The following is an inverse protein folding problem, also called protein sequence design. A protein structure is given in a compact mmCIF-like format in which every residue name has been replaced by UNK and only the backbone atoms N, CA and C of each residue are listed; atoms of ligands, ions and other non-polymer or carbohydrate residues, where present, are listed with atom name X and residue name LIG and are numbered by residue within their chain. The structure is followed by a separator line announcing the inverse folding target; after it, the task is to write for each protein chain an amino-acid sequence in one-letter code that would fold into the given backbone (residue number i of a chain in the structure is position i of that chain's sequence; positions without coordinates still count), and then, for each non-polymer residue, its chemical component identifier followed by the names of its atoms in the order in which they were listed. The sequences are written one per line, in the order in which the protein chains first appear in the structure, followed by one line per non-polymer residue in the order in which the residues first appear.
data_IF_088696899225
#
_entry.id   IF_088696899225
#
_cell.length_a   1.000
_cell.length_b   1.000
_cell.length_c   1.000
_cell.angle_alpha   90.00
_cell.angle_beta   90.00
_cell.angle_gamma   90.00
#
_symmetry.space_group_name_H-M   'P 1'
#
loop_
_entity.id
_entity.type
_entity.pdbx_description
1 polymer ?
#
# COMPACT_ATOMS: atom_id res chain seq x y z
N UNK A 1 -17.60 -29.25 8.93
CA UNK A 1 -16.33 -28.77 7.81
C UNK A 1 -16.53 -27.27 8.27
N UNK A 2 -15.70 -26.85 8.38
CA UNK A 2 -16.00 -25.61 9.14
C UNK A 2 -14.35 -25.15 7.69
N UNK A 3 -15.05 -24.17 6.69
CA UNK A 3 -14.04 -23.68 5.95
C UNK A 3 -12.65 -22.99 6.15
N UNK A 4 -11.86 -22.78 5.73
CA UNK A 4 -11.18 -21.22 6.22
C UNK A 4 -11.73 -20.63 6.14
N UNK A 5 -11.98 -19.30 7.27
CA UNK A 5 -12.50 -18.18 7.19
C UNK A 5 -11.49 -17.29 6.83
N UNK A 6 -11.88 -16.65 5.38
CA UNK A 6 -11.14 -15.77 4.46
C UNK A 6 -11.35 -14.71 5.40
N UNK A 7 -10.33 -14.31 6.04
CA UNK A 7 -9.93 -12.84 6.80
C UNK A 7 -10.25 -12.39 5.13
N UNK A 8 -11.16 -11.30 5.73
CA UNK A 8 -10.78 -9.84 5.10
C UNK A 8 -9.83 -8.82 4.99
N UNK A 9 -8.87 -9.13 4.55
CA UNK A 9 -8.04 -8.18 4.15
C UNK A 9 -8.87 -7.18 2.92
N UNK A 10 -8.75 -5.60 3.97
CA UNK A 10 -9.45 -4.66 3.72
C UNK A 10 -8.71 -4.58 2.11
N UNK A 11 -9.42 -4.09 0.56
CA UNK A 11 -8.90 -3.90 -0.23
C UNK A 11 -7.41 -3.02 -0.13
N UNK A 12 -6.43 -3.12 -0.63
CA UNK A 12 -5.54 -2.41 -0.89
C UNK A 12 -5.30 -1.20 -1.54
N UNK A 13 -4.81 -0.10 -1.10
CA UNK A 13 -4.85 1.09 -1.75
C UNK A 13 -3.76 1.33 -2.75
N UNK A 14 -4.12 1.49 -3.84
CA UNK A 14 -2.99 1.16 -5.32
C UNK A 14 -2.63 2.47 -5.75
N UNK A 15 -1.59 3.31 -6.02
CA UNK A 15 -1.78 4.19 -6.36
C UNK A 15 -0.60 4.31 -7.80
N UNK A 16 -0.86 4.97 -8.63
CA UNK A 16 0.55 4.66 -10.28
C UNK A 16 0.80 6.11 -10.02
N UNK A 17 1.91 5.50 -10.68
CA UNK A 17 3.11 6.83 -11.27
C UNK A 17 3.72 6.62 -12.23
N UNK A 18 3.41 7.47 -13.48
CA UNK A 18 3.69 7.15 -14.81
C UNK A 18 5.33 7.85 -14.79
N UNK A 19 6.51 7.38 -15.39
CA UNK A 19 7.68 7.97 -15.90
C UNK A 19 8.03 7.86 -16.87
N UNK A 20 9.06 9.01 -17.60
CA UNK A 20 9.50 9.10 -19.27
C UNK A 20 10.99 9.88 -18.97
N UNK A 21 11.17 10.74 -19.76
CA UNK A 21 11.51 12.16 -19.28
C UNK A 21 11.42 12.86 -18.03
N UNK A 22 9.93 12.93 -17.75
CA UNK A 22 9.61 13.48 -16.36
C UNK A 22 8.53 12.27 -15.61
N UNK A 23 8.45 12.54 -14.54
CA UNK A 23 7.78 12.34 -13.61
C UNK A 23 6.05 12.40 -13.41
N UNK A 24 5.00 11.58 -13.23
CA UNK A 24 3.80 12.29 -12.64
C UNK A 24 2.84 11.47 -11.81
N UNK A 25 1.92 12.03 -11.24
CA UNK A 25 1.15 10.97 -10.50
C UNK A 25 -0.07 10.54 -11.31
N UNK A 26 -0.38 9.22 -12.49
CA UNK A 26 -1.42 9.01 -12.76
C UNK A 26 -2.78 9.07 -12.18
N UNK A 27 -2.45 8.32 -10.75
CA UNK A 27 -3.60 8.10 -10.25
C UNK A 27 -3.06 7.75 -8.73
N UNK A 28 -3.53 8.48 -7.44
CA UNK A 28 -3.32 8.91 -6.28
C UNK A 28 -3.96 7.66 -5.79
N UNK A 29 -3.46 7.28 -4.54
CA UNK A 29 -3.66 6.05 -4.05
C UNK A 29 -5.53 5.79 -3.45
N UNK A 30 -5.83 4.53 -4.00
CA UNK A 30 -7.42 4.55 -3.92
C UNK A 30 -7.84 2.98 -3.87
N UNK A 31 -8.55 2.73 -3.26
CA UNK A 31 -9.68 1.41 -3.67
C UNK A 31 -10.23 1.30 -4.79
N UNK A 32 -10.58 2.01 -5.46
CA UNK A 32 -10.67 1.97 -6.83
C UNK A 32 -10.13 1.07 -8.12
N UNK A 33 -9.81 -0.08 -7.83
CA UNK A 33 -9.10 -0.48 -8.68
C UNK A 33 -9.88 -0.62 -9.84
N UNK A 34 -10.79 -0.86 -10.50
CA UNK A 34 -11.71 -0.63 -11.88
C UNK A 34 -11.46 0.68 -12.11
N UNK A 35 -11.33 1.93 -11.64
CA UNK A 35 -11.16 3.19 -11.85
C UNK A 35 -9.75 3.18 -12.78
N UNK A 36 -8.29 2.80 -11.05
CA UNK A 36 -7.03 2.58 -11.92
C UNK A 36 -7.14 1.92 -13.39
N UNK A 37 -7.48 0.71 -13.98
CA UNK A 37 -8.01 -0.17 -15.14
C UNK A 37 -7.65 0.69 -16.00
N UNK A 38 -9.08 1.66 -16.06
CA UNK A 38 -9.42 2.63 -16.84
C UNK A 38 -8.44 3.81 -17.32
N UNK A 39 -7.46 4.16 -16.21
CA UNK A 39 -6.79 5.04 -16.27
C UNK A 39 -5.46 4.21 -16.75
N UNK A 40 -5.12 3.18 -16.78
CA UNK A 40 -4.06 2.75 -17.39
C UNK A 40 -4.52 2.45 -18.82
N UNK A 41 -5.44 1.53 -19.16
CA UNK A 41 -5.80 1.45 -20.60
C UNK A 41 -6.03 3.37 -21.63
N UNK A 42 -6.12 3.89 -20.63
CA UNK A 42 -5.42 5.17 -21.57
C UNK A 42 -4.41 5.88 -21.65
N UNK A 43 -3.52 4.89 -21.40
CA UNK A 43 -2.06 5.87 -21.20
C UNK A 43 -1.76 5.20 -23.16
N UNK A 44 -0.59 6.20 -23.36
CA UNK A 44 -0.14 6.28 -25.25
C UNK A 44 0.95 6.82 -24.58
N UNK A 45 1.94 5.99 -25.70
CA UNK A 45 3.32 6.22 -25.41
C UNK A 45 3.23 7.72 -26.28
N UNK A 46 4.08 8.40 -25.74
CA UNK A 46 4.28 9.79 -26.51
C UNK A 46 3.87 10.97 -25.83
N UNK A 47 2.83 10.41 -24.82
CA UNK A 47 2.38 11.57 -24.02
C UNK A 47 3.74 12.05 -23.20
N UNK A 48 4.72 11.88 -23.04
CA UNK A 48 5.46 12.44 -21.85
C UNK A 48 6.86 12.69 -22.58
N UNK A 49 7.49 13.86 -22.78
CA UNK A 49 9.24 13.51 -23.29
C UNK A 49 9.95 12.22 -22.93
N UNK A 50 10.62 12.05 -24.02
CA UNK A 50 11.42 10.93 -24.48
C UNK A 50 12.38 10.54 -22.91
N UNK A 51 13.01 9.29 -22.59
CA UNK A 51 13.66 9.30 -21.72
C UNK A 51 13.65 8.44 -20.29
N UNK A 52 14.14 8.00 -19.22
CA UNK A 52 14.43 7.48 -18.33
C UNK A 52 14.27 7.55 -17.08
N UNK A 53 13.15 8.60 -16.12
CA UNK A 53 13.70 9.17 -15.22
C UNK A 53 13.10 8.45 -13.86
N UNK A 54 13.84 7.30 -13.64
CA UNK A 54 13.81 6.46 -12.47
C UNK A 54 13.87 7.00 -10.93
N UNK A 55 14.77 7.89 -10.80
CA UNK A 55 14.85 8.43 -9.41
C UNK A 55 13.49 9.44 -9.16
N UNK A 56 13.23 10.37 -10.56
CA UNK A 56 11.94 10.98 -10.54
C UNK A 56 10.60 10.67 -10.17
N UNK A 57 10.65 9.17 -10.54
CA UNK A 57 9.43 8.25 -10.62
C UNK A 57 9.39 7.82 -9.30
N UNK A 58 10.10 7.10 -8.51
CA UNK A 58 10.30 6.48 -7.33
C UNK A 58 10.18 8.02 -5.83
N UNK A 59 10.98 8.93 -6.32
CA UNK A 59 10.48 10.03 -5.74
C UNK A 59 8.73 11.02 -5.21
N UNK A 60 8.33 10.46 -6.60
CA UNK A 60 6.73 10.77 -6.50
C UNK A 60 6.44 10.32 -6.04
N UNK A 61 6.66 8.80 -6.26
CA UNK A 61 5.37 7.67 -5.57
C UNK A 61 5.57 7.95 -3.92
N UNK A 62 7.16 8.11 -3.54
CA UNK A 62 7.38 8.26 -1.87
C UNK A 62 6.73 9.22 -1.14
N UNK A 63 6.69 10.47 -2.40
CA UNK A 63 6.16 11.80 -1.64
C UNK A 63 4.53 11.30 -1.60
N UNK A 64 3.98 10.65 -2.56
CA UNK A 64 2.22 9.95 -2.28
C UNK A 64 1.97 9.16 -1.44
N UNK A 65 3.02 8.56 -1.00
CA UNK A 65 3.06 7.72 0.65
C UNK A 65 2.85 8.42 1.44
N UNK A 66 3.93 9.45 1.38
CA UNK A 66 3.96 10.14 3.09
C UNK A 66 3.02 11.36 2.79
N UNK A 67 2.31 11.57 1.75
CA UNK A 67 1.19 12.42 1.81
C UNK A 67 -0.31 11.65 2.65
N UNK A 68 -0.27 10.34 2.84
CA UNK A 68 -0.82 9.39 2.86
C UNK A 68 -0.62 9.11 4.74
N UNK A 69 0.55 8.96 4.86
CA UNK A 69 0.67 8.89 6.07
C UNK A 69 0.64 9.99 7.23
N UNK A 70 0.85 11.03 6.68
CA UNK A 70 0.30 12.19 6.96
C UNK A 70 -1.42 12.57 7.77
N UNK A 71 -2.00 12.65 6.53
CA UNK A 71 -3.35 12.49 6.60
C UNK A 71 -3.78 11.26 7.62
N UNK A 72 -2.93 9.98 7.91
CA UNK A 72 -3.30 9.06 8.73
C UNK A 72 -2.86 8.86 9.93
N UNK A 73 -2.04 10.16 10.45
CA UNK A 73 -1.21 10.57 11.66
C UNK A 73 -0.37 9.37 12.00
N UNK A 74 0.68 8.95 10.75
CA UNK A 74 1.84 8.41 11.48
C UNK A 74 1.40 7.22 11.17
N UNK A 75 -0.15 6.13 11.13
CA UNK A 75 -0.38 4.81 11.77
C UNK A 75 -0.19 4.09 9.84
N UNK A 76 0.65 4.65 9.24
CA UNK A 76 1.13 3.43 8.21
C UNK A 76 1.14 2.14 8.56
N UNK A 77 0.71 1.37 7.79
CA UNK A 77 1.11 -0.31 8.12
C UNK A 77 1.21 -0.86 6.75
N UNK A 78 2.41 -1.36 6.46
CA UNK A 78 2.78 -1.92 5.11
C UNK A 78 3.10 -1.64 3.43
N UNK A 79 3.23 -0.26 3.69
CA UNK A 79 3.46 0.21 2.46
C UNK A 79 4.79 -0.29 1.30
N UNK A 80 4.72 -0.34 0.51
CA UNK A 80 6.17 -0.51 -0.74
C UNK A 80 5.96 0.05 -1.77
N UNK A 81 6.59 0.06 -2.99
CA UNK A 81 6.41 0.46 -3.98
C UNK A 81 6.95 -0.43 -4.92
N UNK A 82 6.17 -0.77 -6.24
CA UNK A 82 6.75 -1.83 -7.25
C UNK A 82 7.65 -0.74 -8.56
N UNK A 83 8.76 -0.41 -8.79
CA UNK A 83 9.33 -0.30 -9.98
C UNK A 83 8.97 -0.63 -10.84
N UNK A 84 8.65 -0.55 -12.13
CA UNK A 84 9.09 -1.55 -13.02
C UNK A 84 9.34 -0.63 -14.65
N UNK A 85 10.55 -0.90 -15.34
CA UNK A 85 11.04 -0.21 -16.23
C UNK A 85 11.68 -1.53 -17.56
N UNK A 86 11.85 -0.81 -18.27
CA UNK A 86 12.53 -1.48 -19.36
C UNK A 86 13.72 -1.05 -19.60
N UNK A 87 14.33 0.31 -19.36
CA UNK A 87 15.61 0.83 -20.02
C UNK A 87 16.21 1.45 -18.35
N UNK A 88 17.33 2.10 -18.69
CA UNK A 88 18.22 2.31 -18.14
C UNK A 88 18.11 3.86 -17.68
N UNK A 89 18.34 4.27 -16.30
CA UNK A 89 17.94 5.67 -15.95
C UNK A 89 19.10 7.10 -16.75
N UNK A 90 18.45 7.73 -17.63
CA UNK A 90 18.78 8.80 -18.73
C UNK A 90 18.30 9.93 -18.69
N UNK A 91 17.45 10.53 -17.59
CA UNK A 91 16.63 11.66 -17.33
C UNK A 91 16.22 11.90 -15.84
N UNK A 92 15.62 13.24 -15.38
CA UNK A 92 15.00 12.92 -13.93
C UNK A 92 16.05 13.96 -13.56
N UNK A 93 15.91 14.79 -12.58
CA UNK A 93 16.32 15.36 -11.60
C UNK A 93 17.39 14.99 -10.45
N UNK A 94 16.34 13.86 -10.02
CA UNK A 94 16.82 13.05 -8.94
C UNK A 94 17.25 11.82 -9.16
N UNK A 95 18.71 11.15 -9.25
CA UNK A 95 19.43 9.90 -8.83
C UNK A 95 18.84 9.19 -8.23
N UNK A 96 18.55 7.74 -9.08
CA UNK A 96 18.05 6.85 -8.68
C UNK A 96 18.40 5.82 -7.28
N UNK A 97 19.28 6.36 -7.00
CA UNK A 97 19.81 5.56 -5.40
C UNK A 97 19.97 6.94 -4.56
N UNK A 98 19.52 7.86 -4.86
CA UNK A 98 19.04 8.86 -3.83
C UNK A 98 17.92 9.14 -3.39
N UNK A 99 16.93 8.68 -4.91
CA UNK A 99 15.62 8.04 -4.04
C UNK A 99 15.71 6.76 -3.50
N UNK A 100 16.47 6.30 -3.64
CA UNK A 100 16.20 5.09 -2.91
C UNK A 100 16.46 4.84 -1.77
N UNK A 101 17.86 6.01 -1.11
CA UNK A 101 18.11 6.46 0.55
C UNK A 101 17.04 6.95 0.53
N UNK A 102 16.22 7.58 -0.05
CA UNK A 102 14.98 8.60 1.03
C UNK A 102 13.99 7.44 1.20
N UNK A 103 13.40 5.80 0.32
CA UNK A 103 12.96 4.81 0.48
C UNK A 103 13.52 4.19 1.67
N UNK A 104 14.52 4.14 1.74
CA UNK A 104 15.33 3.26 3.12
C UNK A 104 15.26 4.14 4.41
N UNK A 105 15.25 5.31 4.11
CA UNK A 105 15.25 6.48 5.83
C UNK A 105 13.38 6.15 6.35
N UNK A 106 13.00 5.92 4.96
CA UNK A 106 11.31 5.59 5.46
C UNK A 106 11.10 4.44 5.65
N UNK A 107 11.79 3.30 5.80
CA UNK A 107 11.52 2.22 5.64
C UNK A 107 10.26 1.51 4.86
N UNK A 108 10.80 2.31 3.46
CA UNK A 108 9.50 1.40 2.35
C UNK A 108 10.18 0.96 1.62
N UNK A 109 10.20 -0.68 1.50
CA UNK A 109 10.84 -1.56 0.76
C UNK A 109 10.11 -1.00 -0.83
N UNK A 110 11.03 -1.03 -1.68
CA UNK A 110 11.43 -0.94 -3.16
C UNK A 110 11.54 -2.29 -3.81
N UNK A 111 10.29 -2.63 -4.70
CA UNK A 111 10.56 -4.22 -5.42
C UNK A 111 10.81 -3.78 -6.66
N UNK A 112 12.09 -4.22 -7.28
CA UNK A 112 12.16 -3.92 -8.92
C UNK A 112 11.71 -5.10 -9.94
N UNK A 113 11.08 -4.35 -10.96
CA UNK A 113 11.12 -5.25 -12.36
C UNK A 113 11.97 -4.87 -13.18
N UNK A 114 12.63 -5.39 -13.79
CA UNK A 114 13.53 -4.93 -15.08
C UNK A 114 12.83 -5.95 -16.20
N UNK A 115 11.80 -5.50 -16.97
CA UNK A 115 10.84 -5.53 -18.26
C UNK A 115 11.97 -5.36 -19.30
N UNK A 116 12.69 -5.88 -20.09
CA UNK A 116 13.60 -5.51 -21.07
C UNK A 116 14.37 -6.43 -21.11
N UNK A 117 14.48 -6.46 -23.09
CA UNK A 117 15.44 -7.40 -23.69
C UNK A 117 16.82 -6.47 -23.81
N UNK A 118 18.25 -6.63 -23.17
CA UNK A 118 19.70 -6.01 -23.10
C UNK A 118 19.87 -6.29 -24.76
N UNK A 119 20.10 -5.23 -25.69
CA UNK A 119 20.59 -5.47 -27.20
C UNK A 119 19.89 -3.96 -27.77
N UNK A 120 19.98 -4.46 -29.17
CA UNK A 120 19.34 -3.89 -30.24
C UNK A 120 17.96 -4.42 -30.49
N UNK A 121 17.10 -3.40 -29.96
CA UNK A 121 15.54 -3.66 -29.92
C UNK A 121 14.85 -2.74 -31.20
N UNK A 122 14.18 -3.06 -31.38
CA UNK A 122 13.09 -2.50 -32.45
C UNK A 122 12.71 -1.11 -31.53
N UNK A 123 12.53 -0.09 -32.25
CA UNK A 123 11.74 1.05 -31.36
C UNK A 123 10.86 1.87 -32.54
N UNK A 124 9.51 2.04 -32.42
CA UNK A 124 9.03 2.44 -33.39
C UNK A 124 8.82 3.99 -33.31
N UNK A 125 9.31 4.57 -34.39
CA UNK A 125 9.07 5.88 -34.62
C UNK A 125 7.50 6.36 -35.20
N UNK A 126 7.27 7.03 -34.45
CA UNK A 126 5.12 7.48 -34.31
C UNK A 126 5.59 8.43 -35.05
N UNK A 127 4.76 8.67 -35.94
CA UNK A 127 4.09 10.02 -36.61
C UNK A 127 3.19 11.35 -35.03
N UNK A 128 3.50 12.36 -34.52
CA UNK A 128 2.95 12.59 -33.52
C UNK A 128 1.55 13.33 -33.78
N UNK A 129 1.25 13.27 -34.83
CA UNK A 129 -0.10 14.35 -35.58
C UNK A 129 -1.00 12.73 -35.43
N UNK A 130 -0.81 11.55 -36.18
CA UNK A 130 -1.25 10.84 -36.65
C UNK A 130 -1.64 9.63 -35.25
N UNK A 131 -0.17 9.31 -34.61
CA UNK A 131 -0.05 8.52 -33.57
C UNK A 131 0.78 7.45 -34.57
N UNK A 132 0.63 6.98 -35.96
CA UNK A 132 0.65 5.88 -36.63
C UNK A 132 2.54 5.30 -36.63
N UNK A 133 2.61 4.24 -36.61
CA UNK A 133 4.25 4.09 -36.82
C UNK A 133 4.85 4.20 -37.88
N UNK A 134 5.66 5.00 -38.06
CA UNK A 134 5.97 5.32 -39.27
C UNK A 134 7.14 4.46 -39.94
N UNK A 135 8.41 3.71 -38.85
CA UNK A 135 8.86 2.65 -38.68
C UNK A 135 9.56 2.71 -37.77
N UNK A 136 10.56 1.71 -38.08
CA UNK A 136 11.38 0.79 -36.95
C UNK A 136 12.77 1.20 -36.96
N UNK A 137 13.27 1.54 -36.04
CA UNK A 137 14.95 1.89 -35.81
C UNK A 137 15.35 0.78 -35.02
N UNK A 138 16.72 0.53 -35.19
CA UNK A 138 17.11 -0.39 -34.00
C UNK A 138 17.61 0.97 -32.81
N UNK A 139 17.42 0.78 -31.97
CA UNK A 139 18.02 1.31 -30.26
C UNK A 139 18.32 0.29 -29.96
N UNK A 140 19.64 0.62 -29.35
CA UNK A 140 20.17 0.10 -27.96
C UNK A 140 19.28 0.22 -27.17
N UNK A 141 18.69 -0.89 -26.40
CA UNK A 141 18.42 -0.92 -25.39
C UNK A 141 19.00 -1.50 -24.12
N UNK A 142 19.76 -0.82 -23.06
CA UNK A 142 20.27 -1.40 -21.77
C UNK A 142 19.41 -1.51 -20.79
N UNK A 143 18.99 -2.71 -20.04
CA UNK A 143 18.46 -2.44 -18.86
C UNK A 143 19.58 -2.47 -18.12
N UNK A 144 19.68 -1.20 -16.82
CA UNK A 144 20.55 -1.13 -15.73
C UNK A 144 20.26 -1.79 -14.73
N UNK A 145 20.31 -3.60 -14.55
CA UNK A 145 20.09 -4.38 -13.84
C UNK A 145 20.41 -4.26 -12.57
N UNK A 146 22.02 -3.42 -12.73
CA UNK A 146 22.85 -3.36 -11.47
C UNK A 146 22.50 -2.13 -10.20
N UNK A 147 21.61 -1.12 -11.05
CA UNK A 147 20.83 0.23 -10.14
C UNK A 147 19.59 -0.24 -9.42
N UNK A 148 19.10 -1.81 -10.74
CA UNK A 148 17.82 -2.13 -10.44
C UNK A 148 18.18 -2.78 -9.02
N UNK A 149 19.24 -4.01 -8.69
CA UNK A 149 19.65 -4.44 -7.95
C UNK A 149 19.56 -3.62 -6.64
N UNK A 150 20.75 -3.23 -6.54
CA UNK A 150 20.82 -2.18 -5.48
C UNK A 150 20.06 -1.18 -5.02
N UNK A 151 19.15 -0.67 -6.00
CA UNK A 151 17.69 -0.51 -5.14
C UNK A 151 17.10 -1.06 -4.31
N UNK A 152 16.88 -1.83 -4.74
CA UNK A 152 16.05 -3.19 -4.34
C UNK A 152 16.83 -3.47 -2.67
N UNK A 153 18.07 -4.04 -2.96
CA UNK A 153 18.89 -4.44 -2.04
C UNK A 153 19.35 -3.09 -0.66
N UNK A 154 19.12 -2.10 -1.36
CA UNK A 154 19.37 -0.84 -0.44
C UNK A 154 18.00 -0.42 0.61
N UNK A 155 16.78 -1.03 0.07
CA UNK A 155 15.43 -0.87 0.58
C UNK A 155 14.96 -1.65 1.08
N UNK A 156 15.15 -2.88 1.13
CA UNK A 156 14.77 -4.23 1.75
C UNK A 156 13.77 -4.63 0.79
N UNK A 157 13.83 -4.45 -0.38
CA UNK A 157 12.97 -5.23 -1.40
C UNK A 157 13.44 -6.76 -2.15
N UNK A 158 13.09 -6.69 -3.12
CA UNK A 158 13.80 -7.68 -3.94
C UNK A 158 13.74 -7.32 -5.72
N UNK A 159 14.82 -7.32 -6.18
CA UNK A 159 15.38 -7.29 -7.72
C UNK A 159 14.27 -8.59 -8.42
N UNK A 160 13.66 -8.55 -9.74
CA UNK A 160 13.20 -9.39 -10.49
C UNK A 160 13.54 -9.15 -12.27
N UNK A 161 13.57 -9.72 -12.63
CA UNK A 161 13.65 -9.88 -14.30
C UNK A 161 12.76 -10.66 -15.20
N UNK A 162 11.48 -10.04 -15.73
CA UNK A 162 10.95 -10.03 -16.50
C UNK A 162 11.25 -10.39 -18.07
N UNK A 163 11.68 -11.46 -18.59
CA UNK A 163 12.08 -11.48 -20.09
C UNK A 163 10.51 -11.75 -20.64
N UNK A 164 9.84 -12.24 -20.06
CA UNK A 164 8.53 -12.56 -20.68
C UNK A 164 7.32 -12.41 -20.21
N UNK A 165 6.13 -12.35 -20.71
CA UNK A 165 4.72 -11.64 -19.96
C UNK A 165 4.78 -12.90 -18.85
N UNK A 166 5.09 -14.00 -18.66
CA UNK A 166 4.87 -14.82 -17.45
C UNK A 166 5.50 -14.70 -16.07
N UNK A 167 6.88 -13.92 -16.62
CA UNK A 167 7.52 -13.56 -15.52
C UNK A 167 7.09 -12.15 -14.82
N UNK A 168 6.57 -11.66 -15.15
CA UNK A 168 5.57 -10.47 -14.29
C UNK A 168 4.70 -10.73 -13.67
N UNK A 169 3.96 -11.72 -14.03
CA UNK A 169 2.73 -12.07 -13.24
C UNK A 169 3.29 -13.06 -11.93
N UNK A 170 4.46 -13.77 -12.11
CA UNK A 170 5.70 -14.33 -11.43
C UNK A 170 5.92 -13.42 -10.00
N UNK A 171 6.59 -12.46 -10.88
CA UNK A 171 7.27 -11.42 -9.69
C UNK A 171 6.68 -10.66 -9.18
N UNK A 172 4.86 -10.35 -9.66
CA UNK A 172 4.19 -9.76 -8.70
C UNK A 172 3.58 -10.39 -7.65
N UNK A 173 3.39 -12.32 -7.90
CA UNK A 173 2.74 -13.09 -7.15
C UNK A 173 4.11 -13.25 -5.62
N UNK A 174 5.40 -13.15 -6.02
CA UNK A 174 6.66 -12.79 -5.35
C UNK A 174 6.15 -12.28 -4.17
N UNK A 175 6.34 -11.04 -4.73
CA UNK A 175 5.82 -9.71 -4.12
C UNK A 175 4.87 -9.84 -3.10
N UNK A 176 3.68 -10.16 -3.62
CA UNK A 176 2.19 -10.54 -3.10
C UNK A 176 2.65 -11.53 -1.37
N UNK A 177 3.10 -12.67 -1.70
CA UNK A 177 3.59 -13.60 -0.75
C UNK A 177 4.95 -12.88 0.38
N UNK A 178 5.86 -12.57 -0.23
CA UNK A 178 6.52 -11.42 0.93
C UNK A 178 5.81 -10.50 1.68
N UNK A 179 5.19 -9.88 0.96
CA UNK A 179 4.02 -8.83 1.90
C UNK A 179 3.19 -9.22 2.56
N UNK A 180 2.60 -10.34 2.30
CA UNK A 180 2.12 -11.41 3.31
C UNK A 180 2.61 -11.61 4.60
N UNK A 181 3.93 -12.29 4.35
CA UNK A 181 4.82 -12.74 5.72
C UNK A 181 4.85 -11.54 6.67
N UNK A 182 5.33 -10.64 6.00
CA UNK A 182 5.29 -9.43 7.04
C UNK A 182 4.35 -9.16 7.50
N UNK A 183 3.22 -8.77 7.06
CA UNK A 183 2.35 -8.55 7.88
C UNK A 183 1.36 -9.73 8.82
N UNK A 184 1.66 -10.38 8.89
CA UNK A 184 1.39 -11.59 10.13
C UNK A 184 2.66 -11.59 11.22
N UNK A 185 3.51 -11.02 10.84
CA UNK A 185 4.51 -10.68 11.42
C UNK A 185 4.54 -9.54 12.76
N UNK A 186 3.83 -8.36 12.30
CA UNK A 186 3.23 -7.34 13.18
C UNK A 186 2.00 -6.88 13.58
N UNK A 187 1.00 -8.17 13.00
CA UNK A 187 -0.45 -7.92 13.59
C UNK A 187 -0.85 -9.07 14.82
N UNK A 188 0.51 -8.94 15.73
CA UNK A 188 -0.02 -9.16 17.11
C UNK A 188 -0.09 -8.09 18.58
N UNK A 189 -1.15 -7.44 18.20
CA UNK A 189 -2.00 -6.55 19.17
C UNK A 189 -3.40 -7.46 19.49
N UNK A 190 -3.42 -8.16 20.05
CA UNK A 190 -4.65 -9.45 20.27
C UNK A 190 -5.08 -7.63 21.42
N UNK A 191 -5.93 -6.93 21.10
CA UNK A 191 -6.62 -5.95 21.96
C UNK A 191 -7.62 -6.93 22.73
N UNK A 192 -7.72 -7.84 23.84
CA UNK A 192 -8.52 -8.32 24.78
C UNK A 192 -9.19 -8.07 25.39
N UNK A 193 -10.22 -7.63 25.33
CA UNK A 193 -11.73 -6.10 25.43
C UNK A 193 -12.04 -7.02 26.64
N UNK A 194 -10.83 -6.46 27.73
CA UNK A 194 -11.34 -6.69 29.58
C UNK A 194 -12.80 -6.37 29.46
N UNK A 195 -13.72 -5.82 28.88
CA UNK A 195 -14.99 -5.11 29.20
C UNK A 195 -15.63 -6.23 29.88
N UNK A 196 -16.05 -6.80 29.86
CA UNK A 196 -16.83 -8.28 30.07
C UNK A 196 -16.24 -8.28 31.70
N UNK A 197 -15.17 -8.07 31.96
CA UNK A 197 -14.48 -8.80 33.41
C UNK A 197 -15.04 -7.37 34.08
N UNK A 198 -15.13 -6.19 33.84
CA UNK A 198 -15.24 -5.31 34.54
C UNK A 198 -16.79 -5.06 34.45
N UNK A 199 -18.30 -4.83 33.38
CA UNK A 199 -19.24 -4.62 33.39
C UNK A 199 -20.00 -5.61 33.97
N UNK A 200 -19.68 -7.28 33.89
CA UNK A 200 -20.56 -8.20 34.84
C UNK A 200 -20.42 -8.09 36.50
N UNK A 201 -19.32 -7.61 36.86
CA UNK A 201 -19.14 -7.30 38.41
C UNK A 201 -20.23 -6.05 38.76
N UNK A 202 -19.83 -4.91 38.05
CA UNK A 202 -20.55 -3.71 37.67
C UNK A 202 -21.91 -4.22 38.12
N UNK A 203 -22.69 -4.57 37.08
CA UNK A 203 -24.08 -4.84 37.23
C UNK A 203 -24.77 -5.40 38.38
N UNK A 204 -23.70 -6.76 38.60
CA UNK A 204 -24.23 -7.21 39.99
C UNK A 204 -24.25 -6.58 41.07
N UNK A 205 -23.23 -5.37 41.23
CA UNK A 205 -23.24 -4.83 42.14
C UNK A 205 -24.40 -3.11 42.32
N UNK A 206 -24.50 -2.89 41.59
CA UNK A 206 -25.82 -2.28 40.74
C UNK A 206 -27.16 -3.17 41.12
N UNK A 207 -27.11 -3.89 40.86
CA UNK A 207 -28.46 -4.70 41.59
C UNK A 207 -28.95 -4.96 42.50
N UNK A 208 -27.41 -5.62 43.73
CA UNK A 208 -27.15 -5.50 45.21
C UNK A 208 -27.66 -4.42 46.10
N UNK A 209 -27.44 -3.02 45.13
CA UNK A 209 -27.59 -1.93 45.32
C UNK A 209 -29.01 -1.78 45.44
N UNK A 210 -29.87 -1.86 44.41
CA UNK A 210 -31.14 -1.51 44.70
C UNK A 210 -31.79 -2.21 45.12
N UNK A 211 -31.32 -3.86 45.18
CA UNK A 211 -32.17 -4.63 45.94
C UNK A 211 -32.29 -3.80 47.65
N UNK A 212 -30.76 -3.85 47.80
CA UNK A 212 -31.13 -3.00 49.30
C UNK A 212 -31.62 -2.03 49.74
N UNK A 213 -31.41 -1.14 48.90
CA UNK A 213 -32.41 -0.07 48.48
C UNK A 213 -33.92 -0.14 48.72
N UNK A 214 -34.65 -0.78 47.76
CA UNK A 214 -35.94 -1.51 47.85
C UNK A 214 -36.32 -2.02 49.33
N UNK A 215 -35.32 -2.46 49.77
CA UNK A 215 -36.07 -3.41 51.67
C UNK A 215 -35.86 -2.38 52.79
N UNK A 216 -34.95 -0.88 52.44
CA UNK A 216 -34.78 0.08 53.08
C UNK A 216 -36.33 0.63 53.25
N UNK A 217 -36.92 1.15 52.17
CA UNK A 217 -38.09 1.86 51.81
C UNK A 217 -39.51 0.69 52.42
N UNK A 218 -39.19 -0.55 52.30
CA UNK A 218 -39.93 -1.19 52.62
C UNK A 218 -40.33 -1.15 54.16
N UNK A 219 -39.12 -1.31 54.66
CA UNK A 219 -39.04 -1.48 56.56
C UNK A 219 -39.52 0.19 57.14
N UNK A 220 -39.25 1.15 56.09
CA UNK A 220 -39.71 2.65 56.52
C UNK A 220 -41.32 2.87 56.66
N UNK A 221 -42.28 1.74 55.71
CA UNK A 221 -43.89 1.69 55.68
C UNK A 221 -44.54 1.37 56.75
N UNK A 222 -43.45 0.16 57.43
CA UNK A 222 -44.20 -0.38 58.39
C UNK A 222 -44.54 -0.12 59.71
N UNK A 223 -43.33 1.25 59.90
CA UNK A 223 -42.94 1.56 61.44
C UNK A 223 -43.89 2.89 61.50
N UNK A 224 -44.82 3.83 60.45
CA UNK A 224 -45.58 4.82 60.41
C UNK A 224 -46.86 4.01 60.54
N UNK A 225 -47.43 2.83 60.29
CA UNK A 225 -48.77 2.47 60.58
C UNK A 225 -49.45 2.33 61.93
N UNK A 226 -47.94 2.12 62.96
CA UNK A 226 -48.04 1.69 64.33
C UNK A 226 -48.31 2.99 65.19
N UNK A 227 -47.53 3.84 64.97
CA UNK A 227 -48.15 5.54 65.91
C UNK A 227 -48.99 5.92 65.27
N UNK A 228 -49.74 5.51 64.37
CA UNK A 228 -51.40 6.06 64.50
C UNK A 228 -52.53 5.36 64.80
N UNK A 229 -52.64 4.54 65.70
CA UNK A 229 -53.26 3.89 66.07
C UNK A 229 -53.66 4.01 67.67
N UNK A 230 -52.62 5.13 68.48
CA UNK A 230 -52.90 4.96 69.85
C UNK A 230 -53.63 6.45 69.79
#
# INVERSE_FOLDING_TARGET
VVGPRRRHIGPDRIGIVVFSGRAYTLAPLTFDHSWLERQVARLKIGLIEDGTAIGDGLGVALSRLEQIDREANNQRQGAFVILLTDGANNAGALPPMDAAKIAESRGIPVYTIGAGQSGYVPFPIINQETGEVVRYTRTLSELDEGTLQQIAEATGGAYFRADESGTIEAAFAAIDEAQKIEFRAQSYLISDELFFWFAGPGAVLLLLAAGLASRNRLGKRSTHQILSAT
#
